data_IF_694506757054
#
_entry.id   IF_694506757054
#
_cell.length_a   1.000
_cell.length_b   1.000
_cell.length_c   1.000
_cell.angle_alpha   90.00
_cell.angle_beta   90.00
_cell.angle_gamma   90.00
#
_symmetry.space_group_name_H-M   'P 1'
#
loop_
_entity.id
_entity.type
_entity.pdbx_description
1 polymer ?
#
# COMPACT_ATOMS: atom_id res chain seq x y z
N UNK A 1 -0.27 -29.51 11.74
CA UNK A 1 0.35 -28.73 10.83
C UNK A 1 -0.63 -27.79 10.67
N UNK A 2 -0.26 -26.08 11.13
CA UNK A 2 -1.13 -25.31 10.26
C UNK A 2 -0.24 -24.83 9.10
N UNK A 3 -0.42 -24.72 7.96
CA UNK A 3 0.01 -24.06 7.23
C UNK A 3 -0.69 -22.76 7.48
N UNK A 4 0.19 -21.81 7.99
CA UNK A 4 0.09 -20.81 8.36
C UNK A 4 0.11 -19.63 6.59
N UNK A 5 -0.19 -19.94 5.59
CA UNK A 5 -0.95 -19.35 4.75
C UNK A 5 -0.33 -17.82 4.31
N UNK A 6 1.00 -17.05 4.03
CA UNK A 6 0.83 -15.51 4.56
C UNK A 6 -0.15 -14.73 3.35
N UNK A 7 -0.23 -14.00 3.41
CA UNK A 7 -1.36 -13.18 3.43
C UNK A 7 -0.99 -12.44 2.37
N UNK A 8 -1.88 -12.34 1.00
CA UNK A 8 -1.09 -11.99 -0.37
C UNK A 8 -1.06 -10.40 -0.24
N UNK A 9 0.00 -10.00 -0.58
CA UNK A 9 0.45 -8.35 -0.25
C UNK A 9 -0.56 -7.99 -1.49
N UNK A 10 -0.61 -6.52 -1.26
CA UNK A 10 -1.18 -5.81 -2.31
C UNK A 10 -0.34 -4.36 -2.06
N UNK A 11 -0.11 -4.03 -3.87
CA UNK A 11 1.12 -2.74 -3.99
C UNK A 11 -0.03 -1.57 -4.66
N UNK A 12 -0.38 -1.02 -4.03
CA UNK A 12 -1.33 0.44 -4.81
C UNK A 12 -0.69 1.77 -5.35
N UNK A 13 -0.55 1.11 -7.08
CA UNK A 13 0.42 2.39 -7.38
C UNK A 13 -0.29 3.77 -7.93
N UNK A 14 -1.93 3.88 -7.82
CA UNK A 14 -2.81 4.50 -7.94
C UNK A 14 -3.41 4.83 -6.90
N UNK A 15 -3.04 4.86 -5.68
CA UNK A 15 -4.18 4.56 -4.46
C UNK A 15 -5.29 5.41 -4.18
N UNK A 16 -5.16 6.95 -4.75
CA UNK A 16 -5.73 7.62 -4.76
C UNK A 16 -6.51 7.93 -3.05
N UNK A 17 -7.64 7.65 -2.59
CA UNK A 17 -8.49 7.94 -1.35
C UNK A 17 -8.28 6.47 -0.67
N UNK A 18 -7.84 5.01 -1.20
CA UNK A 18 -7.61 4.15 -1.15
C UNK A 18 -8.91 3.11 -0.90
N UNK A 19 -10.16 3.65 -1.66
CA UNK A 19 -11.59 2.60 -2.12
C UNK A 19 -10.85 1.36 -2.77
N UNK A 20 -9.77 1.41 -3.56
CA UNK A 20 -9.51 0.07 -4.40
C UNK A 20 -8.98 -1.16 -2.92
N UNK A 21 -8.07 -0.44 -2.55
CA UNK A 21 -7.55 -0.90 -1.46
C UNK A 21 -8.31 -1.45 0.26
N UNK A 22 -8.74 -0.64 -0.18
CA UNK A 22 -10.11 -1.09 1.21
C UNK A 22 -10.97 -2.59 0.77
N UNK A 23 -11.30 -2.83 -0.34
CA UNK A 23 -11.72 -4.04 -0.83
C UNK A 23 -10.69 -5.17 -1.08
N UNK A 24 -9.46 -4.77 -1.12
CA UNK A 24 -8.72 -5.61 -0.96
C UNK A 24 -8.46 -6.28 0.46
N UNK A 25 -8.08 -5.56 1.21
CA UNK A 25 -8.19 -5.57 2.74
C UNK A 25 -9.11 -6.40 3.68
N UNK A 26 -10.21 -5.86 3.00
CA UNK A 26 -11.69 -6.74 3.19
C UNK A 26 -11.68 -8.31 2.86
N UNK A 27 -11.10 -8.47 1.54
CA UNK A 27 -10.59 -10.05 0.91
C UNK A 27 -9.40 -10.51 2.01
N UNK A 28 -9.01 -9.57 2.94
CA UNK A 28 -7.63 -10.64 3.58
C UNK A 28 -6.36 -10.46 3.12
N UNK A 29 -6.12 -9.23 2.10
CA UNK A 29 -4.64 -8.61 1.24
C UNK A 29 -4.18 -8.02 2.97
N UNK A 30 -2.87 -7.82 2.41
CA UNK A 30 -2.03 -6.89 3.30
C UNK A 30 -1.82 -5.78 2.34
N UNK A 31 -2.15 -4.81 2.19
CA UNK A 31 -1.14 -3.67 1.94
C UNK A 31 -0.23 -3.22 2.19
N UNK A 32 0.88 -3.45 1.32
CA UNK A 32 2.37 -3.48 1.67
C UNK A 32 3.24 -1.89 1.39
N UNK A 33 2.29 -1.32 0.02
CA UNK A 33 3.15 -0.46 -0.54
C UNK A 33 1.75 0.63 -1.40
N UNK A 34 1.96 2.31 -1.63
CA UNK A 34 1.11 2.67 -2.20
C UNK A 34 1.52 3.83 -2.68
N UNK A 35 1.34 4.25 -3.80
CA UNK A 35 1.65 5.98 -4.20
C UNK A 35 0.74 6.60 -4.89
N UNK A 36 0.16 7.67 -4.44
CA UNK A 36 -0.32 8.61 -4.79
C UNK A 36 -0.02 9.91 -5.21
N UNK A 37 -0.22 10.85 -6.18
CA UNK A 37 0.29 11.71 -6.54
C UNK A 37 -0.61 13.06 -6.01
N UNK A 38 -1.86 12.77 -5.99
CA UNK A 38 -2.47 14.12 -4.93
C UNK A 38 -2.56 13.95 -3.55
N UNK A 39 -1.74 15.00 -2.98
CA UNK A 39 -1.80 14.75 -1.27
C UNK A 39 -2.68 14.68 -0.27
N UNK A 40 -4.20 15.10 -1.04
CA UNK A 40 -5.38 15.03 -0.34
C UNK A 40 -6.22 13.68 0.11
N UNK A 41 -5.54 12.97 -1.71
CA UNK A 41 -5.91 11.81 -1.69
C UNK A 41 -4.96 10.81 -0.90
N UNK A 42 -3.81 10.85 -0.63
CA UNK A 42 -2.69 10.30 0.19
C UNK A 42 -3.10 10.23 1.67
N UNK A 43 -2.96 12.11 1.59
CA UNK A 43 -3.71 11.67 3.24
C UNK A 43 -4.66 10.83 3.97
N UNK A 44 -5.76 11.17 2.76
CA UNK A 44 -6.60 10.12 3.35
C UNK A 44 -6.65 8.71 3.34
N UNK A 45 -5.76 7.91 2.07
CA UNK A 45 -4.97 6.84 2.37
C UNK A 45 -4.67 6.63 3.56
N UNK A 46 -3.89 7.32 3.68
CA UNK A 46 -2.54 7.22 5.64
C UNK A 46 -3.52 7.24 6.50
N UNK A 47 -4.65 8.24 6.65
CA UNK A 47 -5.19 7.99 7.86
C UNK A 47 -6.74 6.65 8.07
N UNK A 48 -6.48 5.98 6.77
CA UNK A 48 -7.36 4.83 6.59
C UNK A 48 -6.25 3.66 6.88
N UNK A 49 -5.22 3.24 6.25
CA UNK A 49 -4.39 2.10 6.35
C UNK A 49 -3.08 2.48 6.53
N UNK A 50 -2.60 3.85 7.08
CA UNK A 50 -1.39 3.70 7.68
C UNK A 50 -0.35 4.79 6.58
N UNK A 51 0.19 5.83 7.37
CA UNK A 51 0.85 6.75 6.36
C UNK A 51 2.62 6.02 6.43
N UNK A 52 2.61 5.11 6.67
CA UNK A 52 3.90 4.36 6.71
C UNK A 52 3.94 3.33 5.82
N UNK A 53 3.16 3.10 4.41
CA UNK A 53 2.98 2.69 3.41
C UNK A 53 2.84 3.57 2.46
N UNK A 54 1.92 4.60 2.56
CA UNK A 54 1.93 5.57 1.85
C UNK A 54 3.05 6.29 0.86
N UNK A 55 3.29 6.66 0.31
CA UNK A 55 4.14 7.80 -0.70
C UNK A 55 3.79 8.85 -1.53
N UNK A 56 3.28 10.19 -1.27
CA UNK A 56 2.47 10.98 -1.97
C UNK A 56 3.61 11.91 -3.03
N UNK A 57 3.08 12.21 -4.17
CA UNK A 57 4.23 12.99 -5.10
C UNK A 57 4.72 12.61 -6.77
N UNK A 58 4.87 13.43 -7.14
CA UNK A 58 5.38 13.21 -8.31
C UNK A 58 6.69 12.60 -8.53
N UNK A 59 7.48 11.60 -8.35
CA UNK A 59 8.70 11.26 -8.31
C UNK A 59 8.85 9.86 -8.81
N UNK A 60 10.36 9.66 -10.01
CA UNK A 60 10.92 8.46 -10.32
C UNK A 60 11.63 8.13 -8.73
N UNK A 61 11.71 9.03 -7.41
CA UNK A 61 12.59 8.66 -6.29
C UNK A 61 11.66 8.15 -5.46
N UNK A 62 10.87 7.43 -5.68
CA UNK A 62 9.89 5.88 -4.85
C UNK A 62 11.24 5.08 -4.50
N UNK A 63 11.75 5.08 -3.31
CA UNK A 63 12.60 4.14 -3.21
C UNK A 63 12.03 2.36 -3.48
N UNK A 64 12.78 2.20 -4.69
CA UNK A 64 12.84 0.67 -5.09
C UNK A 64 12.77 -0.46 -4.07
N UNK A 65 14.35 0.33 -2.83
CA UNK A 65 14.86 -0.25 -1.87
C UNK A 65 13.39 -0.70 -0.98
N UNK A 66 12.20 -0.11 -0.88
CA UNK A 66 11.23 -0.71 -0.08
C UNK A 66 10.66 -1.79 -0.78
N UNK A 67 10.62 -1.92 -2.14
CA UNK A 67 10.05 -3.33 -2.83
C UNK A 67 10.66 -4.34 -2.61
N UNK A 68 11.93 -4.56 -2.31
CA UNK A 68 13.14 -5.67 -1.97
C UNK A 68 12.75 -6.29 -0.70
N UNK A 69 12.06 -5.54 0.20
CA UNK A 69 11.78 -6.23 1.55
C UNK A 69 10.56 -6.77 2.06
N UNK A 70 9.96 -6.49 1.00
CA UNK A 70 8.39 -7.48 0.85
C UNK A 70 8.61 -8.75 0.45
N UNK A 71 9.42 -9.20 -0.21
CA UNK A 71 9.90 -10.30 -0.94
C UNK A 71 10.59 -11.13 -0.20
N UNK A 72 10.96 -11.17 0.69
CA UNK A 72 11.77 -11.76 1.98
C UNK A 72 11.08 -12.85 3.04
#
# INVERSE_FOLDING_TARGET
MSLVTKPLTLIDLFAGCGGMTSGFVQQGFEPVFAVEHDLHAAATYGANFGEEHVYWGTSPTCPTTRFQRLTS
#
